data_IF_814624332925
#
_entry.id   IF_814624332925
#
_cell.length_a   1.000
_cell.length_b   1.000
_cell.length_c   1.000
_cell.angle_alpha   90.00
_cell.angle_beta   90.00
_cell.angle_gamma   90.00
#
_symmetry.space_group_name_H-M   'P 1'
#
loop_
_entity.id
_entity.type
_entity.pdbx_description
1 polymer ?
#
# COMPACT_ATOMS: atom_id res chain seq x y z
N UNK A 1 3.23 -14.17 -15.38
CA UNK A 1 2.62 -12.86 -15.67
C UNK A 1 1.42 -12.87 -16.07
N UNK A 2 0.63 -14.35 -16.10
CA UNK A 2 -1.21 -14.29 -15.56
C UNK A 2 -1.40 -14.38 -14.10
N UNK A 3 -0.18 -14.20 -13.41
CA UNK A 3 -1.30 -14.14 -11.69
C UNK A 3 -0.83 -12.99 -11.59
N UNK A 4 -0.10 -11.84 -12.19
CA UNK A 4 0.05 -10.15 -11.98
C UNK A 4 -1.14 -9.56 -12.63
N UNK A 5 -1.45 -10.21 -13.59
CA UNK A 5 -2.97 -9.68 -14.23
C UNK A 5 -4.46 -9.96 -13.03
N UNK A 6 -4.52 -10.84 -12.24
CA UNK A 6 -4.81 -11.52 -11.84
C UNK A 6 -5.32 -9.95 -10.57
N UNK A 7 -4.05 -10.07 -10.33
CA UNK A 7 -4.02 -9.13 -9.12
C UNK A 7 -3.88 -7.42 -9.39
N UNK A 8 -3.96 -7.41 -10.49
CA UNK A 8 -4.03 -6.13 -10.67
C UNK A 8 -5.23 -5.84 -10.94
N UNK A 9 -6.40 -6.52 -11.19
CA UNK A 9 -7.39 -6.26 -11.52
C UNK A 9 -8.06 -6.13 -10.07
N UNK A 10 -7.77 -6.91 -8.76
CA UNK A 10 -8.64 -6.89 -7.83
C UNK A 10 -7.93 -5.87 -6.75
N UNK A 11 -7.03 -4.99 -7.45
CA UNK A 11 -6.60 -3.91 -6.42
C UNK A 11 -7.51 -2.89 -7.34
N UNK A 12 -7.61 -2.90 -8.84
CA UNK A 12 -8.35 -1.77 -9.60
C UNK A 12 -9.58 -1.51 -8.78
N UNK A 13 -10.33 -2.56 -8.24
CA UNK A 13 -11.40 -2.43 -8.15
C UNK A 13 -11.37 -1.52 -6.32
N UNK A 14 -10.67 -1.74 -5.88
CA UNK A 14 -10.12 -1.08 -4.17
C UNK A 14 -9.81 0.21 -4.29
N UNK A 15 -9.22 0.64 -5.51
CA UNK A 15 -9.03 1.96 -6.03
C UNK A 15 -10.13 2.65 -6.09
N UNK A 16 -10.62 2.46 -7.39
CA UNK A 16 -11.71 3.10 -7.43
C UNK A 16 -12.78 3.68 -6.45
N UNK A 17 -12.83 2.84 -5.52
CA UNK A 17 -13.90 3.07 -4.13
C UNK A 17 -13.12 4.08 -3.56
N UNK A 18 -11.82 3.94 -3.06
CA UNK A 18 -10.87 5.33 -2.46
C UNK A 18 -11.02 6.13 -3.53
N UNK A 19 -10.65 6.51 -4.89
CA UNK A 19 -11.08 7.60 -5.60
C UNK A 19 -12.12 8.64 -5.12
N UNK A 20 -13.06 7.88 -5.17
CA UNK A 20 -14.57 8.36 -4.79
C UNK A 20 -14.95 9.08 -3.64
N UNK A 21 -14.25 8.43 -2.49
CA UNK A 21 -14.40 8.91 -0.93
C UNK A 21 -13.17 10.02 -0.96
N UNK A 22 -12.06 9.95 -1.90
CA UNK A 22 -11.28 11.65 -1.96
C UNK A 22 -11.59 12.60 -2.70
N UNK A 23 -12.96 12.28 -3.64
CA UNK A 23 -13.35 12.89 -4.60
C UNK A 23 -14.21 14.29 -3.78
N UNK A 24 -14.54 13.92 -2.53
CA UNK A 24 -16.05 14.31 -1.86
C UNK A 24 -15.51 15.75 -0.73
N UNK A 25 -14.31 15.66 -0.64
CA UNK A 25 -13.77 16.63 0.32
C UNK A 25 -13.22 17.73 0.28
N UNK A 26 -12.13 17.93 -0.85
CA UNK A 26 -11.40 18.81 -0.81
C UNK A 26 -10.07 18.74 0.18
N UNK A 27 -10.10 17.80 0.90
CA UNK A 27 -9.01 18.31 1.99
C UNK A 27 -8.42 16.16 1.89
N UNK A 28 -7.13 17.01 2.29
CA UNK A 28 -6.01 15.48 2.32
C UNK A 28 -6.54 14.33 3.26
N UNK A 29 -6.54 13.42 2.94
CA UNK A 29 -7.27 12.42 3.96
C UNK A 29 -6.30 11.17 4.05
N UNK A 30 -6.01 11.13 5.27
CA UNK A 30 -5.43 9.77 5.11
C UNK A 30 -5.59 8.76 5.57
N UNK A 31 -4.91 8.05 4.27
CA UNK A 31 -4.87 6.62 3.57
C UNK A 31 -4.52 5.70 4.41
N UNK A 32 -5.18 4.80 4.69
CA UNK A 32 -4.57 3.65 5.55
C UNK A 32 -4.44 2.47 4.48
N UNK A 33 -3.10 1.63 4.66
CA UNK A 33 -2.97 0.51 4.16
C UNK A 33 -2.89 -0.94 5.01
N UNK A 34 -3.71 -1.38 5.03
CA UNK A 34 -3.26 -2.88 6.10
C UNK A 34 -2.14 -3.78 5.31
N UNK A 35 -1.48 -4.17 6.14
CA UNK A 35 -0.46 -5.67 5.99
C UNK A 35 -0.98 -6.64 6.64
N UNK A 36 -1.38 -7.09 5.61
CA UNK A 36 -2.35 -8.62 6.11
C UNK A 36 -3.44 -8.31 6.40
N UNK A 37 -4.65 -9.70 5.76
CA UNK A 37 -6.02 -9.11 5.87
C UNK A 37 -6.74 -10.35 5.40
N UNK A 38 -7.81 -10.82 5.96
CA UNK A 38 -8.60 -11.90 5.67
C UNK A 38 -8.11 -12.92 5.44
N UNK A 39 -6.88 -13.19 6.70
CA UNK A 39 -5.73 -14.36 5.97
C UNK A 39 -5.24 -14.77 5.19
N UNK A 40 -5.19 -13.64 5.11
CA UNK A 40 -4.24 -13.61 3.33
C UNK A 40 -3.00 -12.69 3.64
N UNK A 41 -1.77 -12.90 2.79
CA UNK A 41 -0.53 -12.27 2.80
C UNK A 41 -0.63 -11.47 1.37
N UNK A 42 -1.53 -10.00 2.16
CA UNK A 42 -2.03 -8.93 1.08
C UNK A 42 -1.67 -7.53 1.67
N UNK A 43 -1.33 -6.51 0.86
CA UNK A 43 -2.11 -5.44 1.39
C UNK A 43 -3.13 -4.67 0.55
N UNK A 44 -4.31 -4.44 1.98
CA UNK A 44 -5.35 -3.82 1.25
C UNK A 44 -5.83 -2.78 1.92
N UNK A 45 -6.12 -1.71 1.12
CA UNK A 45 -5.84 -1.70 -0.01
C UNK A 45 -4.77 -2.49 -1.47
N UNK A 46 -4.68 -2.65 -1.82
CA UNK A 46 -3.50 -2.87 -3.03
C UNK A 46 -3.06 -1.96 -3.70
N UNK A 47 -3.83 -1.22 -4.08
CA UNK A 47 -3.91 0.24 -5.29
C UNK A 47 -4.34 1.47 -4.47
N UNK A 48 -3.87 2.26 -4.74
CA UNK A 48 -4.81 3.64 -4.16
C UNK A 48 -3.92 4.59 -5.34
N UNK A 49 -4.64 6.26 -5.21
CA UNK A 49 -4.68 7.32 -5.71
C UNK A 49 -4.02 8.16 -4.65
N UNK A 50 -3.04 9.18 -4.84
CA UNK A 50 -2.89 10.12 -3.86
C UNK A 50 -2.58 11.43 -4.03
N UNK A 51 -2.56 12.21 -3.83
CA UNK A 51 -1.94 13.62 -3.61
C UNK A 51 -0.61 13.72 -3.53
N UNK A 52 0.47 14.77 -4.28
CA UNK A 52 1.66 14.79 -3.84
C UNK A 52 1.57 15.77 -2.57
N UNK A 53 2.15 14.88 -1.69
CA UNK A 53 2.35 15.42 -0.14
C UNK A 53 1.25 14.80 0.72
N UNK A 54 0.52 13.85 0.17
CA UNK A 54 -0.10 13.26 1.15
C UNK A 54 0.33 11.79 1.72
N UNK A 55 0.42 11.53 3.07
CA UNK A 55 0.71 10.39 3.78
C UNK A 55 -0.03 9.25 3.78
N UNK A 56 0.41 8.20 3.42
CA UNK A 56 0.00 6.99 3.98
C UNK A 56 0.34 5.82 4.91
N UNK A 57 -0.51 5.49 5.65
CA UNK A 57 -0.43 4.78 6.77
C UNK A 57 -0.50 2.92 6.60
N UNK A 58 0.71 2.50 6.95
CA UNK A 58 0.72 0.98 6.92
C UNK A 58 0.70 0.97 8.09
N UNK A 59 -0.58 -0.16 8.32
CA UNK A 59 -0.49 -1.05 9.67
C UNK A 59 -0.52 -2.14 9.36
N UNK A 60 0.17 -2.71 10.33
CA UNK A 60 0.38 -4.16 10.91
C UNK A 60 -1.15 -4.76 11.22
N UNK A 61 -1.80 -5.99 10.59
CA UNK A 61 -2.79 -6.06 10.82
C UNK A 61 -2.98 -7.79 10.79
N UNK A 62 -2.45 -8.57 10.21
CA UNK A 62 -2.59 -10.35 10.14
C UNK A 62 -1.17 -10.77 9.89
N UNK A 63 -0.93 -11.81 10.37
CA UNK A 63 0.35 -12.56 9.80
C UNK A 63 1.60 -12.39 9.77
N UNK A 64 1.87 -11.36 10.47
CA UNK A 64 3.29 -10.78 10.77
C UNK A 64 4.71 -11.54 10.19
N UNK A 65 5.95 -11.05 9.95
CA UNK A 65 6.17 -9.82 10.00
C UNK A 65 6.03 -9.08 8.96
N UNK A 66 5.86 -7.65 8.59
CA UNK A 66 5.29 -7.08 7.33
C UNK A 66 6.31 -5.89 7.10
N UNK A 67 6.86 -5.91 5.77
CA UNK A 67 7.64 -4.21 5.52
C UNK A 67 7.16 -3.69 4.37
N UNK A 68 7.84 -2.52 3.90
CA UNK A 68 7.04 -1.97 2.87
C UNK A 68 8.12 -1.52 1.72
N UNK A 69 8.39 -2.34 1.14
CA UNK A 69 9.51 -1.56 -0.04
C UNK A 69 9.31 -1.15 -1.43
N UNK A 70 9.20 0.38 -1.42
CA UNK A 70 9.05 1.01 -3.19
C UNK A 70 10.42 0.48 -3.37
N UNK A 71 10.21 -0.18 -5.22
CA UNK A 71 10.94 -0.50 -6.21
C UNK A 71 11.36 1.22 -6.30
N UNK A 72 12.90 0.57 -6.48
CA UNK A 72 13.56 1.99 -6.65
C UNK A 72 13.64 2.93 -5.89
N UNK A 73 12.82 3.13 -4.69
CA UNK A 73 12.82 4.19 -3.93
C UNK A 73 13.10 4.25 -2.61
N UNK A 74 14.17 3.94 -2.11
CA UNK A 74 14.27 3.54 -0.69
C UNK A 74 14.22 4.73 0.63
N UNK A 75 14.11 6.00 -0.12
CA UNK A 75 13.13 7.13 0.54
C UNK A 75 11.98 6.88 1.04
N UNK A 76 11.02 6.29 0.61
CA UNK A 76 9.81 5.72 0.54
C UNK A 76 9.74 4.54 1.30
N UNK A 77 10.43 3.82 1.62
CA UNK A 77 10.22 2.68 1.95
C UNK A 77 10.55 2.60 3.26
N UNK A 78 10.19 1.35 4.19
CA UNK A 78 10.18 0.93 5.54
C UNK A 78 10.61 -0.12 5.54
N UNK A 79 11.95 -0.48 5.66
CA UNK A 79 12.70 -1.76 5.41
C UNK A 79 12.57 -2.41 7.08
N UNK A 80 12.35 -1.75 8.30
CA UNK A 80 12.12 -2.62 9.91
C UNK A 80 11.11 -2.95 9.12
N UNK A 81 11.10 -4.28 9.91
CA UNK A 81 9.79 -4.97 10.20
C UNK A 81 8.78 -4.75 11.08
N UNK A 82 7.38 -4.97 10.86
CA UNK A 82 6.43 -4.98 12.25
C UNK A 82 5.84 -6.08 12.36
N UNK A 83 6.14 -6.47 14.02
CA UNK A 83 5.74 -7.84 14.24
C UNK A 83 4.17 -7.61 14.81
N UNK A 84 4.38 -6.38 15.87
CA UNK A 84 2.99 -6.33 16.70
C UNK A 84 1.78 -5.91 15.82
N UNK A 85 0.95 -6.27 15.99
CA UNK A 85 -0.33 -6.45 15.16
C UNK A 85 -0.92 -4.89 15.95
N UNK A 86 -0.80 -3.71 14.89
CA UNK A 86 -1.67 -2.90 15.42
C UNK A 86 -0.36 -1.99 14.92
N UNK A 87 0.74 -2.24 15.12
CA UNK A 87 1.77 -1.63 14.93
C UNK A 87 1.55 -0.38 13.34
N UNK A 88 2.05 0.26 13.50
CA UNK A 88 1.59 1.40 12.07
C UNK A 88 2.88 2.39 11.82
N UNK A 89 3.40 3.09 10.66
CA UNK A 89 4.60 3.60 10.32
C UNK A 89 3.67 4.42 9.20
N UNK A 90 4.28 5.69 9.18
CA UNK A 90 3.89 6.41 8.04
C UNK A 90 4.71 6.66 7.11
N UNK A 91 4.81 6.89 5.29
CA UNK A 91 5.09 7.30 4.40
C UNK A 91 4.59 8.34 3.50
N UNK A 92 5.20 9.44 3.10
CA UNK A 92 4.64 10.69 2.42
C UNK A 92 5.61 10.95 1.19
N UNK A 93 4.52 10.89 0.37
CA UNK A 93 5.07 11.14 -0.62
C UNK A 93 5.02 12.50 -1.52
N UNK A 94 6.33 13.30 -2.25
CA UNK A 94 6.21 14.30 -2.23
C UNK A 94 6.76 14.21 -3.53
N UNK A 95 6.34 13.39 -4.56
CA UNK A 95 6.52 13.47 -5.73
C UNK A 95 6.15 12.63 -6.77
N UNK A 96 4.93 13.44 -7.83
CA UNK A 96 4.22 12.49 -8.65
C UNK A 96 4.92 11.57 -9.55
N UNK A 97 4.32 10.29 -9.72
CA UNK A 97 4.26 9.14 -10.11
C UNK A 97 4.01 7.58 -9.76
N UNK A 98 3.93 6.56 -9.93
CA UNK A 98 3.67 5.53 -9.91
C UNK A 98 4.60 4.10 -9.38
N UNK A 99 4.46 4.20 -8.17
CA UNK A 99 5.30 3.54 -7.25
C UNK A 99 5.09 2.25 -6.56
N UNK A 100 5.74 1.21 -7.28
CA UNK A 100 5.37 0.17 -7.06
C UNK A 100 5.98 -0.78 -5.65
N UNK A 101 5.56 -1.32 -5.02
CA UNK A 101 5.99 -1.48 -3.27
C UNK A 101 5.91 -3.05 -2.72
N UNK A 102 6.57 -3.51 -2.67
CA UNK A 102 5.95 -5.00 -1.44
C UNK A 102 6.62 -5.18 -0.64
N UNK A 103 6.32 -6.21 0.33
CA UNK A 103 6.53 -6.72 1.84
C UNK A 103 7.95 -7.58 1.16
N UNK A 104 8.83 -7.28 2.13
CA UNK A 104 9.92 -7.93 1.68
C UNK A 104 9.80 -10.26 1.77
N UNK A 105 9.49 -10.01 2.93
CA UNK A 105 9.24 -11.38 3.68
C UNK A 105 8.08 -12.26 3.02
N UNK A 106 7.40 -11.50 2.58
CA UNK A 106 5.89 -12.51 1.33
C UNK A 106 5.88 -12.32 -0.26
N UNK A 107 6.82 -11.52 -0.36
CA UNK A 107 6.99 -10.94 -2.22
C UNK A 107 6.59 -12.29 -3.00
N UNK A 108 7.45 -13.74 -2.10
CA UNK A 108 7.26 -14.58 -3.17
C UNK A 108 5.81 -14.99 -2.90
N UNK A 109 4.91 -15.13 -2.28
CA UNK A 109 3.56 -15.18 -1.85
C UNK A 109 2.49 -13.84 -2.57
N UNK A 110 3.25 -13.10 -2.92
CA UNK A 110 2.45 -12.20 -3.97
C UNK A 110 1.51 -10.68 -3.05
N UNK A 111 2.49 -10.25 -2.11
CA UNK A 111 1.90 -9.43 -1.08
C UNK A 111 2.95 -7.84 -1.69
N UNK A 112 2.34 -7.40 -2.77
CA UNK A 112 2.86 -6.41 -3.43
C UNK A 112 1.78 -5.49 -3.71
N UNK A 113 2.27 -4.26 -4.11
CA UNK A 113 1.03 -3.11 -3.82
C UNK A 113 1.82 -2.07 -4.77
N UNK A 114 0.66 -0.90 -5.83
CA UNK A 114 0.95 0.44 -5.84
C UNK A 114 0.49 1.65 -5.81
N UNK A 115 1.27 2.26 -5.25
CA UNK A 115 0.54 4.15 -4.92
C UNK A 115 0.80 4.60 -6.03
N UNK A 116 -0.67 5.52 -6.37
CA UNK A 116 -0.19 6.60 -8.29
C UNK A 116 -0.41 7.86 -6.93
N UNK A 117 0.55 8.65 -7.38
CA UNK A 117 0.89 9.83 -6.61
C UNK A 117 0.51 11.34 -7.89
N UNK A 118 -0.33 12.09 -7.95
CA UNK A 118 -0.93 12.53 -8.96
C UNK A 118 -0.14 14.33 -8.19
#
# INVERSE_FOLDING_TARGET
MKHFIHWTNRCMVVALLLVSCIFLGGKAYAIEILMGSGGMLVFEPCEVTVNVGDTVTFKNNELPPHNMMVEDHPEYSHSELAFASGESFDVTFDKAGDYKFQCDPHAGAGMLGVIHVE
#
